data_IF_412657448903
#
_entry.id   IF_412657448903
#
_cell.length_a   1.000
_cell.length_b   1.000
_cell.length_c   1.000
_cell.angle_alpha   90.00
_cell.angle_beta   90.00
_cell.angle_gamma   90.00
#
_symmetry.space_group_name_H-M   'P 1'
#
loop_
_entity.id
_entity.type
_entity.pdbx_description
1 polymer ?
#
# COMPACT_ATOMS: atom_id res chain seq x y z
N UNK A 1 -11.05 -13.85 -23.61
CA UNK A 1 -11.28 -13.05 -22.22
C UNK A 1 -10.04 -12.29 -22.43
N UNK A 2 -10.31 -10.58 -21.92
CA UNK A 2 -8.67 -9.68 -21.92
C UNK A 2 -8.83 -9.28 -20.38
N UNK A 3 -7.46 -9.85 -19.64
CA UNK A 3 -7.36 -9.72 -18.34
C UNK A 3 -7.00 -7.89 -18.35
N UNK A 4 -7.30 -7.08 -17.09
CA UNK A 4 -6.53 -5.80 -16.94
C UNK A 4 -6.27 -5.75 -15.38
N UNK A 5 -5.50 -5.77 -15.02
CA UNK A 5 -4.64 -5.36 -13.59
C UNK A 5 -4.66 -3.77 -12.79
N UNK A 6 -5.43 -3.28 -12.22
CA UNK A 6 -4.95 -1.82 -11.97
C UNK A 6 -4.95 -2.22 -10.59
N UNK A 7 -3.38 -1.84 -10.26
CA UNK A 7 -3.58 -1.43 -8.97
C UNK A 7 -4.15 0.31 -8.64
N UNK A 8 -4.92 0.23 -7.64
CA UNK A 8 -5.55 1.52 -7.13
C UNK A 8 -4.66 2.66 -6.63
N UNK A 9 -4.42 1.62 -5.73
CA UNK A 9 -2.84 3.00 -5.41
C UNK A 9 -1.81 3.56 -5.83
N UNK A 10 -1.49 2.66 -7.14
CA UNK A 10 -0.67 3.37 -7.85
C UNK A 10 -1.25 4.41 -9.05
N UNK A 11 -2.47 4.17 -9.79
CA UNK A 11 -3.20 5.15 -10.16
C UNK A 11 -4.04 6.52 -9.57
N UNK A 12 -4.50 6.10 -8.28
CA UNK A 12 -4.64 7.29 -7.36
C UNK A 12 -5.66 7.62 -7.55
N UNK A 13 -6.40 7.87 -8.89
CA UNK A 13 -7.80 8.43 -9.18
C UNK A 13 -8.57 7.52 -10.39
N UNK A 14 -9.91 7.50 -10.37
CA UNK A 14 -10.46 7.22 -11.51
C UNK A 14 -10.58 7.24 -12.64
N UNK A 15 -9.78 8.14 -13.39
CA UNK A 15 -9.66 8.96 -14.49
C UNK A 15 -8.40 7.80 -14.98
N UNK A 16 -6.93 8.12 -14.09
CA UNK A 16 -6.03 6.90 -14.59
C UNK A 16 -6.24 5.82 -14.32
N UNK A 17 -7.49 5.17 -13.72
CA UNK A 17 -7.28 3.58 -14.15
C UNK A 17 -8.00 3.47 -14.75
N UNK A 18 -9.37 4.28 -15.95
CA UNK A 18 -9.81 4.35 -16.80
C UNK A 18 -8.91 4.74 -17.80
N UNK A 19 -7.73 5.81 -18.04
CA UNK A 19 -6.66 5.24 -18.75
C UNK A 19 -6.23 4.16 -18.95
N UNK A 20 -5.67 3.46 -17.69
CA UNK A 20 -4.98 1.92 -17.51
C UNK A 20 -5.46 1.11 -18.85
N UNK A 21 -7.09 1.34 -18.29
CA UNK A 21 -8.48 0.46 -18.98
C UNK A 21 -8.21 -0.01 -20.45
N UNK A 22 -8.40 1.50 -20.66
CA UNK A 22 -8.52 2.02 -22.28
C UNK A 22 -7.03 1.16 -22.94
N UNK A 23 -5.98 1.91 -22.33
CA UNK A 23 -4.66 1.41 -22.88
C UNK A 23 -4.78 -0.13 -22.86
N UNK A 24 -4.62 -0.86 -21.80
CA UNK A 24 -4.75 -2.19 -22.14
C UNK A 24 -5.66 -2.66 -23.53
N UNK A 25 -6.86 -2.19 -23.48
CA UNK A 25 -7.33 -2.48 -24.64
C UNK A 25 -6.74 -2.02 -26.22
N UNK A 26 -6.46 -0.74 -25.75
CA UNK A 26 -5.46 -0.06 -27.30
C UNK A 26 -4.24 0.61 -26.82
N UNK A 27 -3.51 -0.12 -27.25
CA UNK A 27 -1.81 0.67 -26.79
C UNK A 27 -1.36 2.17 -26.93
N UNK A 28 -1.87 2.01 -28.35
CA UNK A 28 -1.64 3.58 -28.97
C UNK A 28 -2.31 4.53 -28.35
N UNK A 29 -3.19 4.43 -27.55
CA UNK A 29 -4.24 5.54 -26.79
C UNK A 29 -3.58 6.80 -26.34
N UNK A 30 -3.55 7.97 -26.16
CA UNK A 30 -3.27 9.04 -25.55
C UNK A 30 -3.61 9.29 -24.51
N UNK A 31 -2.99 9.61 -23.42
CA UNK A 31 -2.81 10.09 -22.08
C UNK A 31 -3.96 11.15 -21.45
N UNK A 32 -4.08 11.60 -22.22
CA UNK A 32 -5.28 12.87 -21.80
C UNK A 32 -5.88 13.64 -23.38
N UNK A 33 -7.38 14.75 -23.18
CA UNK A 33 -8.04 14.83 -23.52
C UNK A 33 -9.37 14.32 -23.93
N UNK A 34 -9.51 13.70 -23.41
CA UNK A 34 -11.41 12.62 -23.16
C UNK A 34 -11.65 12.80 -21.54
N UNK A 35 -12.57 12.71 -21.63
CA UNK A 35 -13.69 13.11 -20.40
C UNK A 35 -13.81 11.47 -19.91
N UNK A 36 -14.12 11.08 -18.47
CA UNK A 36 -14.02 9.76 -17.78
C UNK A 36 -15.76 9.02 -19.01
N UNK A 37 -16.29 9.71 -18.91
CA UNK A 37 -17.59 8.91 -20.19
C UNK A 37 -16.77 8.53 -21.50
N UNK A 38 -16.14 9.55 -21.86
CA UNK A 38 -15.59 9.21 -23.68
C UNK A 38 -14.73 7.93 -23.15
N UNK A 39 -14.04 7.98 -21.90
CA UNK A 39 -13.01 6.58 -21.54
C UNK A 39 -14.29 5.36 -21.72
N UNK A 40 -15.15 5.57 -21.23
CA UNK A 40 -16.38 4.24 -21.06
C UNK A 40 -16.70 4.21 -22.40
N UNK A 41 -16.86 5.00 -22.84
CA UNK A 41 -17.67 4.38 -24.49
C UNK A 41 -16.50 4.21 -25.13
N UNK A 42 -15.14 4.63 -25.23
CA UNK A 42 -14.05 3.98 -25.97
C UNK A 42 -13.99 2.22 -25.51
N UNK A 43 -13.87 2.00 -24.07
CA UNK A 43 -14.12 0.64 -23.74
C UNK A 43 -14.73 -0.25 -24.35
N UNK A 44 -15.93 0.46 -23.54
CA UNK A 44 -17.49 -0.67 -24.36
C UNK A 44 -17.49 -0.63 -25.98
N UNK A 45 -17.26 0.40 -26.83
CA UNK A 45 -17.01 0.17 -28.57
C UNK A 45 -15.60 -1.18 -28.95
N UNK A 46 -14.19 -1.03 -27.61
CA UNK A 46 -13.46 -1.48 -27.92
C UNK A 46 -13.62 -2.78 -27.97
N UNK A 47 -14.67 -3.39 -26.10
CA UNK A 47 -15.03 -4.76 -26.21
C UNK A 47 -15.99 -5.13 -27.22
N UNK A 48 -16.65 -4.60 -27.94
CA UNK A 48 -17.96 -4.53 -28.69
C UNK A 48 -17.47 -5.00 -30.12
N UNK A 49 -16.52 -4.24 -30.80
CA UNK A 49 -16.14 -4.46 -32.10
C UNK A 49 -14.69 -5.52 -32.50
N UNK A 50 -14.20 -5.90 -30.93
CA UNK A 50 -13.12 -6.98 -31.06
C UNK A 50 -14.13 -8.53 -30.57
N UNK A 51 -15.41 -8.38 -30.05
CA UNK A 51 -15.89 -9.31 -29.52
C UNK A 51 -14.82 -9.84 -28.12
N UNK A 52 -15.12 -8.77 -27.32
CA UNK A 52 -14.30 -9.75 -26.11
C UNK A 52 -15.12 -9.97 -25.21
N UNK A 53 -14.44 -10.31 -24.05
CA UNK A 53 -15.10 -10.30 -22.70
C UNK A 53 -13.95 -9.70 -21.49
N UNK A 54 -14.11 -8.27 -20.92
CA UNK A 54 -13.40 -8.02 -20.39
C UNK A 54 -13.29 -8.09 -18.54
N UNK A 55 -12.65 -8.79 -18.21
CA UNK A 55 -11.60 -9.06 -16.88
C UNK A 55 -10.84 -7.75 -16.28
N UNK A 56 -11.41 -7.07 -15.31
CA UNK A 56 -10.99 -6.08 -14.65
C UNK A 56 -10.70 -6.72 -13.21
N UNK A 57 -9.32 -6.22 -12.80
CA UNK A 57 -9.10 -6.97 -11.35
C UNK A 57 -8.73 -5.36 -10.23
N UNK A 58 -9.46 -4.81 -9.93
CA UNK A 58 -9.09 -3.51 -8.88
C UNK A 58 -8.27 -3.97 -7.97
N UNK A 59 -7.58 -3.57 -7.63
CA UNK A 59 -6.08 -3.99 -6.71
C UNK A 59 -6.40 -2.57 -5.61
N UNK A 60 -6.18 -2.67 -4.09
CA UNK A 60 -6.28 -1.79 -3.17
C UNK A 60 -7.37 -1.35 -3.41
N UNK A 61 -8.13 -1.15 -3.80
CA UNK A 61 -9.72 -0.81 -4.07
C UNK A 61 -9.96 0.09 -3.33
N UNK A 62 -9.94 0.09 -2.08
CA UNK A 62 -10.35 1.22 -0.99
C UNK A 62 -9.70 2.60 -1.19
N UNK A 63 -8.55 2.56 -1.78
CA UNK A 63 -7.65 3.82 -1.65
C UNK A 63 -8.50 4.75 -3.09
N UNK A 64 -9.49 4.28 -3.93
CA UNK A 64 -10.34 4.80 -5.29
C UNK A 64 -12.09 5.03 -4.39
N UNK A 65 -12.39 4.11 -3.51
CA UNK A 65 -13.75 4.27 -2.61
C UNK A 65 -13.22 5.53 -1.94
N UNK A 66 -12.40 5.99 -0.99
CA UNK A 66 -12.19 6.66 -0.19
C UNK A 66 -11.93 8.14 -0.79
N UNK A 67 -11.72 7.83 -2.28
CA UNK A 67 -11.67 9.49 -3.13
C UNK A 67 -13.11 9.82 -3.45
N UNK A 68 -13.78 8.95 -3.60
CA UNK A 68 -15.57 9.74 -4.13
C UNK A 68 -15.90 8.17 -4.86
N UNK A 69 -15.39 6.95 -5.31
CA UNK A 69 -15.75 5.82 -5.86
C UNK A 69 -16.36 5.88 -6.71
N UNK A 70 -16.25 7.12 -7.58
CA UNK A 70 -17.27 7.06 -9.17
C UNK A 70 -16.42 5.69 -9.85
N UNK A 71 -15.13 5.60 -10.11
CA UNK A 71 -14.85 4.29 -11.09
C UNK A 71 -16.02 3.06 -10.61
N UNK A 72 -16.18 2.78 -9.85
CA UNK A 72 -17.03 1.74 -9.64
C UNK A 72 -18.52 1.57 -10.29
N UNK A 73 -18.57 2.70 -9.49
CA UNK A 73 -20.11 3.18 -10.52
C UNK A 73 -20.15 3.22 -11.83
N UNK A 74 -19.45 4.29 -12.47
CA UNK A 74 -19.17 3.75 -13.65
C UNK A 74 -19.20 2.69 -14.60
N UNK A 75 -18.42 1.59 -13.63
CA UNK A 75 -18.06 0.26 -14.50
C UNK A 75 -18.89 -0.71 -14.32
N UNK A 76 -19.76 -0.29 -12.98
CA UNK A 76 -20.66 -1.44 -12.91
C UNK A 76 -22.55 -1.07 -13.92
N UNK A 77 -22.53 0.42 -13.80
CA UNK A 77 -23.65 0.97 -14.73
C UNK A 77 -23.28 1.20 -15.97
N UNK A 78 -21.84 0.73 -16.91
CA UNK A 78 -22.16 0.82 -18.25
C UNK A 78 -22.58 0.04 -19.27
N UNK A 79 -23.50 -0.61 -18.77
CA UNK A 79 -24.39 -1.42 -19.63
C UNK A 79 -25.98 -0.93 -19.11
N UNK A 80 -26.13 -0.53 -17.98
CA UNK A 80 -27.67 0.09 -17.34
C UNK A 80 -28.83 0.50 -18.61
N UNK A 81 -28.02 1.21 -19.29
CA UNK A 81 -28.43 2.29 -20.96
C UNK A 81 -28.75 1.07 -21.87
N UNK A 82 -28.41 -0.10 -22.23
CA UNK A 82 -28.29 -0.65 -22.87
C UNK A 82 -29.25 -1.97 -22.96
N UNK A 83 -30.69 -2.04 -23.56
CA UNK A 83 -31.64 -2.87 -23.31
C UNK A 83 -30.80 -4.24 -24.37
N UNK A 84 -30.85 -5.07 -23.63
CA UNK A 84 -30.26 -6.39 -24.12
C UNK A 84 -28.51 -6.71 -24.60
N UNK A 85 -27.83 -5.83 -24.28
CA UNK A 85 -26.55 -6.14 -24.70
C UNK A 85 -26.01 -7.01 -23.73
N UNK A 86 -24.96 -7.83 -24.54
CA UNK A 86 -24.21 -8.77 -23.21
C UNK A 86 -23.51 -8.39 -22.25
N UNK A 87 -23.50 -8.46 -21.34
CA UNK A 87 -23.01 -8.01 -20.13
C UNK A 87 -21.33 -8.43 -19.83
N UNK A 88 -20.80 -7.64 -20.59
CA UNK A 88 -18.94 -8.00 -21.41
C UNK A 88 -18.08 -8.11 -20.26
N UNK A 89 -18.26 -7.00 -19.43
CA UNK A 89 -17.30 -6.46 -18.08
C UNK A 89 -17.46 -7.25 -16.81
N UNK A 90 -16.79 -8.07 -16.06
CA UNK A 90 -16.13 -8.34 -14.90
C UNK A 90 -15.40 -8.02 -14.08
N UNK A 91 -15.89 -7.51 -12.80
CA UNK A 91 -15.01 -6.33 -12.02
C UNK A 91 -14.79 -7.34 -11.00
N UNK A 92 -13.21 -7.60 -10.57
CA UNK A 92 -13.07 -8.08 -9.10
C UNK A 92 -11.96 -6.96 -7.84
N UNK A 93 -12.57 -6.72 -7.02
CA UNK A 93 -12.33 -5.78 -6.11
C UNK A 93 -11.53 -6.36 -5.25
N UNK A 94 -10.41 -5.68 -4.54
CA UNK A 94 -9.75 -6.04 -3.66
C UNK A 94 -9.59 -5.29 -2.96
N UNK A 95 -9.90 -5.26 -1.38
CA UNK A 95 -9.57 -4.18 -0.64
C UNK A 95 -9.46 -4.84 0.65
N UNK A 96 -8.58 -4.17 1.48
CA UNK A 96 -8.14 -4.56 3.08
C UNK A 96 -9.18 -4.71 4.16
N UNK A 97 -9.97 -3.88 3.90
CA UNK A 97 -11.31 -3.53 4.67
C UNK A 97 -12.07 -3.23 4.02
N UNK A 98 -13.73 -4.61 4.45
CA UNK A 98 -15.18 -4.03 3.52
C UNK A 98 -15.57 -3.34 3.87
N UNK A 99 -15.33 -2.34 5.32
CA UNK A 99 -15.55 -1.02 6.13
C UNK A 99 -15.64 -0.13 4.51
N UNK A 100 -14.67 -0.09 3.97
CA UNK A 100 -14.92 1.16 2.33
C UNK A 100 -15.76 1.21 1.65
N UNK A 101 -16.31 -0.14 1.42
CA UNK A 101 -17.78 -0.23 1.02
C UNK A 101 -19.18 0.65 1.45
N UNK A 102 -19.07 1.32 2.81
CA UNK A 102 -20.25 1.82 3.30
C UNK A 102 -20.02 3.25 3.33
N UNK A 103 -18.76 3.89 2.20
CA UNK A 103 -18.83 4.96 0.99
C UNK A 103 -19.28 5.15 0.10
N UNK A 104 -19.35 3.72 -0.50
CA UNK A 104 -20.54 3.75 -1.62
C UNK A 104 -21.71 3.97 -1.79
N UNK A 105 -22.23 4.50 -3.06
CA UNK A 105 -23.59 4.94 -2.91
C UNK A 105 -24.46 3.74 -2.61
N UNK A 106 -25.34 3.76 -2.55
CA UNK A 106 -26.75 2.76 -2.23
C UNK A 106 -26.79 2.12 -3.34
N UNK A 107 -26.93 2.07 -4.36
CA UNK A 107 -27.27 0.80 -6.11
C UNK A 107 -25.70 0.65 -6.04
N UNK A 108 -24.44 1.50 -6.11
CA UNK A 108 -23.32 0.69 -6.37
C UNK A 108 -22.35 -0.65 -5.32
N UNK A 109 -23.11 -0.71 -4.16
CA UNK A 109 -22.98 -1.59 -3.46
C UNK A 109 -24.25 -2.74 -3.24
N UNK A 110 -25.23 -2.16 -3.60
CA UNK A 110 -26.07 -3.54 -4.30
C UNK A 110 -25.77 -4.25 -4.81
N UNK A 111 -25.27 -3.69 -5.85
CA UNK A 111 -24.48 -4.54 -6.64
C UNK A 111 -23.13 -5.53 -6.34
N UNK A 112 -22.56 -4.69 -5.62
CA UNK A 112 -21.35 -5.53 -5.30
C UNK A 112 -21.71 -6.45 -3.87
N UNK A 113 -22.53 -6.72 -3.02
CA UNK A 113 -22.69 -6.63 -1.76
C UNK A 113 -23.07 -7.97 -1.81
N UNK A 114 -23.58 -8.83 -3.37
CA UNK A 114 -24.13 -10.49 -3.76
C UNK A 114 -22.74 -11.26 -3.45
N UNK A 115 -21.11 -10.82 -3.57
CA UNK A 115 -20.14 -11.87 -3.62
C UNK A 115 -19.34 -11.57 -3.18
N UNK A 116 -19.38 -11.25 -1.91
CA UNK A 116 -17.90 -10.72 -0.58
C UNK A 116 -17.42 -12.01 -0.65
N UNK A 117 -16.17 -12.05 -0.77
CA UNK A 117 -15.20 -12.92 -0.73
C UNK A 117 -14.57 -12.53 0.65
N UNK A 118 -14.94 -13.35 1.56
CA UNK A 118 -13.49 -12.62 2.87
C UNK A 118 -12.39 -13.99 3.15
N UNK A 119 -10.96 -13.20 3.26
CA UNK A 119 -10.07 -13.76 3.51
C UNK A 119 -9.94 -13.79 4.95
N UNK A 120 -9.56 -14.82 5.74
CA UNK A 120 -9.35 -14.96 6.88
C UNK A 120 -8.20 -14.74 7.12
N UNK A 121 -7.17 -14.26 8.76
CA UNK A 121 -6.59 -14.03 8.43
C UNK A 121 -5.44 -16.10 8.46
N UNK A 122 -4.77 -16.15 8.26
CA UNK A 122 -3.75 -17.45 8.70
C UNK A 122 -3.65 -18.22 9.76
N UNK A 123 -4.07 -19.12 9.88
CA UNK A 123 -3.50 -19.89 11.34
C UNK A 123 -2.08 -20.10 11.33
N UNK A 124 -1.59 -20.68 12.25
CA UNK A 124 0.21 -20.65 12.05
C UNK A 124 0.42 -22.16 11.06
N UNK A 125 -0.61 -23.22 11.65
CA UNK A 125 -0.57 -24.17 10.71
C UNK A 125 -0.25 -23.64 8.99
N UNK A 126 -1.30 -23.09 8.70
CA UNK A 126 -1.36 -22.09 7.56
C UNK A 126 -0.16 -21.25 6.89
N UNK A 127 0.50 -20.84 8.01
CA UNK A 127 1.61 -19.90 7.98
C UNK A 127 3.00 -20.79 7.99
N UNK A 128 3.11 -21.96 8.58
CA UNK A 128 4.30 -22.50 8.46
C UNK A 128 3.66 -23.33 7.06
N UNK A 129 2.91 -23.66 5.97
CA UNK A 129 2.91 -24.71 5.27
C UNK A 129 3.32 -23.36 4.28
N UNK A 130 2.84 -22.32 4.32
CA UNK A 130 3.29 -21.16 2.84
C UNK A 130 4.83 -21.02 3.05
N UNK A 131 5.28 -20.64 4.19
CA UNK A 131 6.79 -20.24 4.95
C UNK A 131 7.51 -21.75 3.93
N UNK A 132 7.26 -23.05 4.58
CA UNK A 132 7.87 -24.01 4.08
C UNK A 132 7.86 -24.45 2.70
N UNK A 133 6.78 -24.30 2.16
CA UNK A 133 6.29 -24.52 0.39
C UNK A 133 7.30 -23.64 -0.24
N UNK A 134 7.33 -22.03 0.22
CA UNK A 134 8.33 -21.00 -0.17
C UNK A 134 9.77 -21.22 0.20
N UNK A 135 10.30 -21.74 1.07
CA UNK A 135 11.43 -22.45 1.24
C UNK A 135 11.79 -23.54 0.49
N UNK A 136 11.39 -24.70 0.51
CA UNK A 136 11.69 -25.65 -0.69
C UNK A 136 11.55 -24.98 -1.79
N UNK A 137 11.17 -24.35 -2.79
CA UNK A 137 11.37 -23.98 -4.04
C UNK A 137 12.00 -22.83 -4.32
N UNK A 138 12.22 -22.12 -3.01
CA UNK A 138 13.70 -20.80 -2.61
C UNK A 138 14.70 -21.60 -2.76
N UNK A 139 14.80 -22.23 -1.67
CA UNK A 139 15.94 -22.37 -0.77
C UNK A 139 16.67 -23.89 -1.12
N UNK A 140 17.81 -24.14 -1.08
CA UNK A 140 18.80 -25.41 -1.25
C UNK A 140 18.12 -26.35 -0.47
N UNK A 141 18.37 -27.68 -0.57
CA UNK A 141 17.96 -28.75 -0.02
C UNK A 141 18.47 -28.55 1.18
N UNK A 142 17.88 -28.57 2.52
CA UNK A 142 17.71 -29.09 4.09
C UNK A 142 18.91 -27.39 4.46
N UNK A 143 18.43 -26.29 3.56
CA UNK A 143 19.33 -25.15 4.08
C UNK A 143 18.56 -24.66 5.04
N UNK A 144 17.29 -24.97 5.19
CA UNK A 144 16.20 -24.50 6.19
C UNK A 144 15.88 -25.23 7.35
N UNK A 145 15.53 -25.59 8.82
CA UNK A 145 15.24 -27.05 9.13
C UNK A 145 13.81 -26.47 9.59
N UNK A 146 12.52 -27.41 9.12
CA UNK A 146 11.29 -27.40 9.96
C UNK A 146 11.16 -26.46 11.15
N UNK A 147 12.20 -27.07 12.31
CA UNK A 147 12.03 -26.24 13.41
C UNK A 147 12.15 -24.73 13.49
N UNK A 148 12.96 -24.60 12.43
CA UNK A 148 13.12 -23.32 12.30
C UNK A 148 12.04 -22.45 11.51
N UNK A 149 11.57 -23.17 10.64
CA UNK A 149 10.35 -22.64 9.86
C UNK A 149 9.10 -22.39 10.77
N UNK A 150 9.02 -23.43 11.78
CA UNK A 150 8.16 -23.16 12.72
C UNK A 150 8.26 -22.35 13.54
N UNK A 151 9.26 -21.66 14.02
CA UNK A 151 9.99 -20.34 15.12
C UNK A 151 9.11 -19.49 14.04
N UNK A 152 9.58 -19.02 12.61
CA UNK A 152 9.08 -18.10 12.14
C UNK A 152 7.95 -17.92 11.71
N UNK A 153 6.66 -19.23 11.82
CA UNK A 153 5.66 -19.10 11.61
C UNK A 153 5.55 -18.33 12.81
N UNK A 154 5.59 -18.70 13.93
CA UNK A 154 4.84 -18.06 15.46
C UNK A 154 5.34 -16.28 15.89
N UNK A 155 6.54 -16.48 15.07
CA UNK A 155 6.69 -14.93 15.06
C UNK A 155 5.62 -14.01 13.81
N UNK A 156 5.35 -14.49 12.77
CA UNK A 156 4.21 -14.15 11.86
C UNK A 156 3.14 -14.02 12.21
N UNK A 157 3.00 -15.30 12.90
CA UNK A 157 1.38 -15.07 13.54
C UNK A 157 0.91 -13.86 14.50
N UNK A 158 2.26 -13.32 15.47
CA UNK A 158 2.05 -12.45 16.08
C UNK A 158 1.85 -11.11 15.55
N UNK A 159 2.77 -11.23 14.27
CA UNK A 159 2.33 -9.75 13.14
C UNK A 159 1.31 -10.04 12.19
N UNK A 160 0.98 -10.82 11.97
CA UNK A 160 -0.60 -11.11 11.23
C UNK A 160 -0.54 -11.07 9.48
N UNK A 161 1.12 -10.52 9.69
CA UNK A 161 0.91 -10.56 8.15
C UNK A 161 1.95 -11.47 7.31
N UNK A 162 1.86 -12.45 5.92
CA UNK A 162 2.56 -13.61 5.97
C UNK A 162 4.09 -12.76 4.94
N UNK A 163 3.26 -11.78 4.75
CA UNK A 163 4.41 -11.15 3.77
C UNK A 163 5.90 -10.63 4.59
N UNK A 164 5.64 -10.55 5.96
CA UNK A 164 6.67 -10.03 7.02
C UNK A 164 7.39 -11.53 6.81
N UNK A 165 6.60 -12.55 7.29
CA UNK A 165 7.37 -14.09 7.55
C UNK A 165 7.92 -13.88 5.78
N UNK A 166 7.87 -13.92 5.28
CA UNK A 166 8.72 -14.30 3.37
C UNK A 166 9.75 -13.21 3.87
N UNK A 167 9.40 -12.00 3.79
CA UNK A 167 10.60 -11.09 4.18
C UNK A 167 12.15 -11.73 4.98
N UNK A 168 11.37 -12.31 6.28
CA UNK A 168 12.06 -12.99 6.94
C UNK A 168 12.83 -14.03 6.88
N UNK A 169 12.29 -14.77 6.37
CA UNK A 169 12.72 -15.53 5.18
C UNK A 169 13.88 -15.23 4.39
N UNK A 170 13.88 -14.72 3.43
CA UNK A 170 14.31 -14.07 2.36
C UNK A 170 15.70 -13.02 3.28
N UNK A 171 15.16 -12.29 4.49
CA UNK A 171 16.73 -11.60 4.83
C UNK A 171 18.00 -12.73 5.64
N UNK A 172 17.07 -13.51 6.54
CA UNK A 172 17.61 -14.52 7.06
C UNK A 172 18.71 -15.35 6.06
N UNK A 173 17.91 -15.91 4.76
CA UNK A 173 18.85 -16.45 3.73
C UNK A 173 19.95 -15.55 3.33
N UNK A 174 19.89 -14.02 3.38
CA UNK A 174 20.19 -13.62 2.88
C UNK A 174 21.75 -12.98 3.54
N UNK A 175 21.72 -13.41 4.47
CA UNK A 175 22.29 -12.96 6.32
C UNK A 175 23.39 -14.49 5.73
N UNK A 176 22.96 -15.20 5.89
CA UNK A 176 23.46 -16.97 5.56
C UNK A 176 24.91 -17.03 4.75
N UNK A 177 23.88 -16.65 3.57
CA UNK A 177 24.62 -16.12 2.43
C UNK A 177 25.90 -15.04 2.60
N UNK A 178 25.58 -14.46 3.16
CA UNK A 178 26.96 -12.80 3.59
C UNK A 178 27.76 -13.45 4.69
N UNK A 179 27.41 -14.54 5.34
CA UNK A 179 28.70 -15.57 6.52
C UNK A 179 29.19 -16.58 5.69
N UNK A 180 28.80 -17.03 4.71
CA UNK A 180 29.33 -18.27 3.83
C UNK A 180 28.52 -19.70 4.83
N UNK A 181 27.50 -19.20 5.32
CA UNK A 181 26.89 -20.30 5.96
C UNK A 181 26.36 -21.38 5.52
N UNK A 182 26.32 -22.57 5.22
CA UNK A 182 25.88 -23.52 4.15
C UNK A 182 24.29 -23.65 5.17
N UNK A 183 23.73 -23.25 6.32
CA UNK A 183 22.15 -23.52 6.75
C UNK A 183 22.08 -22.20 7.64
N UNK A 184 20.74 -21.87 7.29
CA UNK A 184 20.20 -20.65 8.33
C UNK A 184 19.91 -21.06 9.76
N UNK A 185 20.59 -20.03 10.30
CA UNK A 185 20.74 -20.53 11.87
C UNK A 185 19.47 -19.61 12.20
N UNK A 186 19.45 -20.24 13.65
CA UNK A 186 18.25 -18.94 14.38
C UNK A 186 18.99 -17.56 14.79
N UNK A 187 19.99 -17.65 14.50
CA UNK A 187 20.79 -16.56 14.46
C UNK A 187 20.63 -15.45 13.67
N UNK A 188 20.57 -16.26 12.60
CA UNK A 188 20.63 -15.30 11.07
C UNK A 188 19.00 -14.72 11.29
N UNK A 189 18.09 -15.66 11.61
CA UNK A 189 16.66 -15.47 12.08
C UNK A 189 16.57 -14.11 12.81
N UNK A 190 17.10 -14.11 13.85
CA UNK A 190 17.16 -12.92 14.58
C UNK A 190 17.73 -11.57 14.58
N UNK A 191 18.85 -11.85 13.68
CA UNK A 191 19.84 -10.67 12.64
C UNK A 191 18.74 -10.37 11.60
N UNK A 192 18.02 -11.22 10.95
CA UNK A 192 17.02 -10.89 9.88
C UNK A 192 16.07 -9.91 10.73
N UNK A 193 15.70 -10.12 11.72
CA UNK A 193 14.58 -9.61 12.15
C UNK A 193 15.03 -8.20 12.79
N UNK A 194 16.14 -8.28 13.59
CA UNK A 194 16.53 -7.15 13.36
C UNK A 194 16.06 -5.68 11.89
N UNK A 195 15.51 -4.70 12.55
CA UNK A 195 15.39 -3.58 11.71
C UNK A 195 14.70 -4.02 10.37
N UNK A 196 13.62 -5.30 10.64
CA UNK A 196 12.99 -5.80 9.25
C UNK A 196 12.11 -4.28 9.00
N UNK A 197 11.98 -4.19 7.74
CA UNK A 197 10.88 -3.22 7.19
C UNK A 197 9.90 -3.90 6.39
N UNK A 198 9.05 -3.96 6.41
CA UNK A 198 7.82 -4.83 5.55
C UNK A 198 8.09 -4.19 4.32
N UNK A 199 7.39 -5.48 3.42
CA UNK A 199 7.65 -5.07 1.73
C UNK A 199 6.19 -4.35 1.94
N UNK A 200 5.32 -3.99 2.51
CA UNK A 200 4.12 -3.35 2.30
C UNK A 200 4.60 -1.75 2.69
N UNK A 201 5.74 -1.90 3.75
CA UNK A 201 5.82 -0.61 3.65
C UNK A 201 6.81 -0.23 2.60
N UNK A 202 7.66 -0.97 2.18
CA UNK A 202 8.47 -0.24 1.15
C UNK A 202 7.66 -0.04 -0.25
N UNK A 203 6.34 -0.54 -0.91
CA UNK A 203 5.42 -0.52 -1.82
C UNK A 203 4.84 1.18 -1.31
N UNK A 204 4.36 1.41 0.10
CA UNK A 204 3.93 2.22 0.30
C UNK A 204 4.37 3.58 -0.13
N UNK A 205 5.53 3.33 0.75
CA UNK A 205 6.60 4.39 0.09
C UNK A 205 7.01 4.85 -1.84
N UNK A 206 7.43 3.55 -1.46
CA UNK A 206 7.31 4.07 -3.44
C UNK A 206 6.52 4.57 -3.89
N UNK A 207 5.10 4.39 -3.91
CA UNK A 207 3.96 4.90 -4.60
C UNK A 207 3.23 6.36 -3.75
N UNK A 208 4.08 6.83 -2.96
CA UNK A 208 4.03 7.97 -2.35
C UNK A 208 4.91 9.59 -3.05
N UNK A 209 3.85 10.62 -2.75
CA UNK A 209 3.81 11.80 -3.27
C UNK A 209 5.68 12.48 -2.87
N UNK A 210 6.14 13.10 -3.21
CA UNK A 210 7.38 13.66 -3.06
C UNK A 210 7.38 14.47 -1.58
N UNK A 211 6.44 15.29 -1.64
CA UNK A 211 5.73 16.00 -0.80
C UNK A 211 5.40 15.47 0.56
N UNK A 212 5.03 14.17 0.40
CA UNK A 212 4.49 13.06 1.51
C UNK A 212 5.78 12.67 1.84
N UNK A 213 6.76 12.14 1.28
CA UNK A 213 7.90 11.41 1.73
C UNK A 213 8.90 12.30 2.36
N UNK A 214 9.38 13.79 2.19
CA UNK A 214 9.77 14.43 2.48
C UNK A 214 9.06 15.03 4.34
N UNK A 215 7.64 14.57 4.23
CA UNK A 215 6.78 15.31 5.30
C UNK A 215 7.04 14.15 6.38
N UNK A 216 7.20 12.75 5.87
CA UNK A 216 7.41 11.79 6.67
C UNK A 216 9.23 11.77 7.24
N UNK A 217 10.13 12.29 6.24
CA UNK A 217 11.32 12.78 6.53
C UNK A 217 11.70 13.83 7.96
N UNK A 218 10.52 14.34 8.39
CA UNK A 218 10.32 15.86 8.87
C UNK A 218 9.57 15.05 10.33
N UNK A 219 8.93 13.91 10.09
CA UNK A 219 8.69 12.98 11.48
C UNK A 219 9.67 12.11 12.33
N UNK A 220 10.39 11.53 10.84
CA UNK A 220 11.53 10.93 11.70
C UNK A 220 12.38 11.68 12.01
N UNK A 221 13.01 12.68 11.53
CA UNK A 221 14.19 13.57 12.51
C UNK A 221 13.49 14.19 13.42
N UNK A 222 12.41 14.49 13.52
CA UNK A 222 12.19 15.38 14.56
C UNK A 222 11.94 14.80 15.87
N UNK A 223 11.90 13.15 15.61
CA UNK A 223 11.56 12.10 16.60
C UNK A 223 12.84 11.80 17.04
N UNK A 224 13.91 11.64 16.09
CA UNK A 224 15.38 11.66 16.38
C UNK A 224 16.15 12.19 17.07
N UNK A 225 16.13 14.04 16.92
CA UNK A 225 16.00 15.06 17.89
C UNK A 225 15.46 15.26 19.16
N UNK A 226 14.41 14.71 19.10
CA UNK A 226 13.78 14.77 20.68
C UNK A 226 14.52 13.63 21.57
N UNK A 227 14.14 12.60 20.96
CA UNK A 227 14.53 11.55 21.98
C UNK A 227 13.20 11.12 22.74
N UNK A 228 12.09 11.32 21.99
CA UNK A 228 10.96 11.02 22.84
C UNK A 228 10.48 10.15 22.15
N UNK A 229 9.38 8.96 22.19
CA UNK A 229 8.91 8.18 21.57
C UNK A 229 7.35 8.50 20.73
N UNK A 230 7.14 9.57 21.43
CA UNK A 230 5.86 10.50 21.08
C UNK A 230 6.24 11.92 20.79
N UNK A 231 6.07 12.58 19.75
CA UNK A 231 6.00 14.27 19.40
C UNK A 231 4.55 15.00 19.23
N UNK A 232 4.21 16.04 19.53
CA UNK A 232 3.48 16.90 19.12
C UNK A 232 3.87 17.05 17.61
N UNK A 233 2.52 17.35 16.66
CA UNK A 233 2.25 17.96 15.25
C UNK A 233 2.93 19.23 15.20
N UNK A 234 2.86 20.11 16.26
CA UNK A 234 3.80 21.69 16.22
C UNK A 234 5.63 21.03 15.56
N UNK A 235 5.85 20.36 16.54
CA UNK A 235 7.42 20.05 16.90
C UNK A 235 7.84 19.43 15.42
N UNK A 236 6.24 18.70 15.05
CA UNK A 236 7.20 17.81 13.53
C UNK A 236 6.69 19.19 12.32
N UNK A 237 6.07 19.96 12.65
CA UNK A 237 5.70 21.01 11.06
C UNK A 237 6.60 21.92 11.44
N UNK A 238 7.64 22.40 12.42
CA UNK A 238 8.47 23.03 12.84
C UNK A 238 9.86 22.43 11.91
N UNK A 239 10.17 21.23 12.17
CA UNK A 239 11.00 20.26 11.43
C UNK A 239 10.94 20.31 10.30
N UNK A 240 9.52 20.09 9.36
CA UNK A 240 9.30 20.17 7.74
C UNK A 240 9.47 21.15 7.36
N UNK A 241 8.97 22.61 7.57
CA UNK A 241 9.12 23.81 7.36
C UNK A 241 11.12 23.71 7.11
N UNK A 242 11.47 23.95 7.98
CA UNK A 242 13.10 23.74 8.12
C UNK A 242 13.44 22.95 7.10
N UNK A 243 13.50 21.53 7.04
CA UNK A 243 13.44 20.83 5.88
C UNK A 243 13.10 21.51 4.29
N UNK A 244 11.97 22.26 4.08
CA UNK A 244 11.38 22.60 3.17
C UNK A 244 12.24 24.20 2.41
N UNK A 245 13.19 24.57 3.58
CA UNK A 245 13.68 25.69 3.39
C UNK A 245 14.83 25.27 2.65
N UNK A 246 15.49 24.35 3.45
CA UNK A 246 17.02 23.88 3.12
C UNK A 246 16.97 22.95 1.70
N UNK A 247 15.82 22.12 1.13
CA UNK A 247 15.41 21.46 0.40
C UNK A 247 15.13 23.06 -1.05
N UNK A 248 14.56 24.14 -0.81
CA UNK A 248 14.29 24.84 -1.91
C UNK A 248 12.78 24.52 -2.71
N UNK A 249 12.15 23.37 -1.52
CA UNK A 249 10.62 23.19 -1.52
C UNK A 249 9.43 24.07 -0.91
N UNK A 250 8.69 24.83 -1.48
CA UNK A 250 7.29 25.32 -1.01
C UNK A 250 6.86 24.32 -0.02
N UNK A 251 6.11 24.96 1.08
CA UNK A 251 5.42 23.89 2.39
C UNK A 251 3.98 23.94 1.67
N UNK A 252 3.66 22.67 2.30
CA UNK A 252 2.02 22.37 2.23
C UNK A 252 1.42 23.54 3.33
N UNK A 253 0.05 23.57 3.25
CA UNK A 253 -0.16 24.06 4.17
C UNK A 253 -0.68 23.44 5.65
N UNK A 254 -1.12 23.88 6.70
CA UNK A 254 -1.02 23.00 7.97
C UNK A 254 -2.54 21.54 7.56
N UNK A 255 -3.66 22.26 7.15
CA UNK A 255 -4.61 21.30 6.49
C UNK A 255 -4.48 20.05 5.45
N UNK A 256 -3.45 20.34 5.00
CA UNK A 256 -2.72 19.37 4.04
C UNK A 256 -1.95 18.54 4.57
N UNK A 257 -1.03 18.84 5.96
CA UNK A 257 -0.17 18.14 6.59
C UNK A 257 -0.75 17.42 7.25
N UNK A 258 -2.00 17.67 7.64
CA UNK A 258 -3.12 17.01 8.77
C UNK A 258 -3.59 15.40 7.46
N UNK A 259 -4.10 16.37 6.28
CA UNK A 259 -4.19 14.92 5.94
C UNK A 259 -3.61 14.02 5.60
N UNK A 260 -1.98 14.26 5.90
CA UNK A 260 -0.60 13.27 5.20
C UNK A 260 -0.55 12.40 6.46
N UNK A 261 -0.87 12.89 7.91
CA UNK A 261 -1.21 12.46 9.01
C UNK A 261 -1.97 11.48 9.07
N UNK A 262 -3.42 11.41 8.43
CA UNK A 262 -4.20 10.31 8.39
C UNK A 262 -4.14 9.16 7.50
N UNK A 263 -3.30 10.08 6.48
CA UNK A 263 -2.87 8.99 5.05
C UNK A 263 -1.83 7.97 5.89
N UNK A 264 -0.96 8.63 6.57
CA UNK A 264 -0.09 7.95 7.06
C UNK A 264 -0.62 6.84 8.58
N UNK A 265 -1.65 7.21 9.53
CA UNK A 265 -1.93 6.45 10.17
C UNK A 265 -2.81 5.46 9.63
N UNK A 266 -3.45 5.34 8.36
CA UNK A 266 -4.46 4.67 7.59
C UNK A 266 -3.66 3.70 7.37
N UNK A 267 -2.23 3.76 6.84
CA UNK A 267 -0.72 2.64 6.08
C UNK A 267 -0.29 1.83 7.20
N UNK A 268 -1.15 2.34 8.45
CA UNK A 268 0.11 1.84 9.50
C UNK A 268 1.73 2.17 9.76
N UNK A 269 1.83 3.41 9.31
CA UNK A 269 3.27 3.86 9.14
C UNK A 269 3.66 4.88 10.62
N UNK A 270 2.50 5.04 11.13
CA UNK A 270 2.96 6.04 12.53
C UNK A 270 1.23 5.89 13.30
N UNK A 271 1.48 6.05 14.52
CA UNK A 271 0.35 6.42 15.19
C UNK A 271 -0.08 7.98 15.81
N UNK A 272 -1.40 8.32 15.29
CA UNK A 272 -1.34 9.44 16.07
C UNK A 272 -2.84 9.50 16.98
N UNK A 273 -2.48 9.99 18.14
CA UNK A 273 -2.88 9.81 19.25
C UNK A 273 -3.52 11.76 19.86
N UNK A 274 -5.06 11.57 19.99
CA UNK A 274 -5.09 13.04 20.39
C UNK A 274 -5.07 13.25 21.71
N UNK A 275 -4.68 14.51 22.99
CA UNK A 275 -4.95 15.01 23.99
C UNK A 275 -5.18 15.88 23.84
N UNK A 276 -6.31 16.10 24.76
CA UNK A 276 -7.26 17.07 25.06
C UNK A 276 -7.02 17.43 26.41
N UNK A 277 -6.17 18.79 26.78
CA UNK A 277 -5.89 19.20 28.07
C UNK A 277 -6.81 20.66 28.17
N UNK A 278 -7.35 20.36 29.25
CA UNK A 278 -8.48 21.50 29.32
C UNK A 278 -8.28 23.07 29.50
N UNK A 279 -6.83 23.12 29.31
CA UNK A 279 -6.14 24.74 29.26
C UNK A 279 -5.22 24.93 27.54
N UNK A 280 -4.95 24.03 27.22
CA UNK A 280 -3.71 23.79 26.10
C UNK A 280 -4.33 23.31 24.48
N UNK A 281 -5.42 23.22 24.78
CA UNK A 281 -5.93 23.12 23.31
C UNK A 281 -6.15 21.04 23.11
N UNK A 282 -6.42 20.85 21.78
CA UNK A 282 -6.36 19.34 21.00
C UNK A 282 -5.05 19.43 20.66
N UNK A 283 -4.16 18.50 21.03
CA UNK A 283 -2.58 18.16 20.39
C UNK A 283 -2.82 16.47 19.73
N UNK A 284 -2.36 16.96 18.65
CA UNK A 284 -1.88 15.06 17.80
C UNK A 284 -0.59 15.11 18.33
N UNK A 285 -0.29 13.67 19.53
CA UNK A 285 0.63 13.10 19.45
C UNK A 285 1.03 11.93 18.30
N UNK A 286 2.15 12.11 17.57
CA UNK A 286 2.51 11.22 16.61
C UNK A 286 3.46 10.46 16.73
N UNK A 287 3.77 8.81 16.80
CA UNK A 287 4.69 7.68 17.16
C UNK A 287 4.91 6.86 15.96
N UNK A 288 6.26 6.72 15.16
CA UNK A 288 6.77 5.61 14.61
C UNK A 288 6.47 4.36 14.97
N UNK A 289 5.81 3.64 14.19
CA UNK A 289 6.34 2.08 14.32
C UNK A 289 6.78 1.20 13.98
N UNK A 290 7.09 -0.05 14.19
CA UNK A 290 7.88 -1.05 14.19
C UNK A 290 9.21 -0.97 13.73
N UNK A 291 9.78 0.08 13.30
CA UNK A 291 10.58 0.15 12.27
C UNK A 291 11.54 1.35 13.47
N UNK A 292 12.83 0.86 13.64
CA UNK A 292 13.90 2.02 14.03
C UNK A 292 13.85 3.25 13.21
N UNK A 293 14.22 4.38 13.72
CA UNK A 293 14.45 5.75 12.96
C UNK A 293 14.94 5.86 12.09
N UNK A 294 16.18 5.07 12.43
CA UNK A 294 17.66 5.39 11.63
C UNK A 294 16.86 4.67 10.28
N UNK A 295 17.07 3.38 10.11
CA UNK A 295 16.59 2.70 9.04
C UNK A 295 15.56 2.86 8.24
N UNK A 296 14.54 3.38 8.62
CA UNK A 296 13.30 4.50 8.48
C UNK A 296 13.70 5.57 7.66
N UNK A 297 14.54 6.08 7.92
CA UNK A 297 15.50 7.82 7.46
C UNK A 297 16.26 7.38 6.24
N UNK A 298 17.33 6.15 6.23
CA UNK A 298 17.83 5.61 5.33
C UNK A 298 17.10 5.47 4.03
N UNK A 299 15.77 4.54 3.99
CA UNK A 299 14.93 4.12 3.33
C UNK A 299 14.14 5.60 2.43
N UNK A 300 13.79 6.35 3.39
CA UNK A 300 13.64 7.42 3.11
C UNK A 300 13.99 8.82 1.90
N UNK A 301 15.33 8.57 2.32
CA UNK A 301 16.11 9.25 1.49
C UNK A 301 16.79 8.33 0.79
N UNK A 302 16.58 7.24 0.43
CA UNK A 302 16.87 6.59 -1.10
C UNK A 302 15.74 6.90 -1.56
N UNK A 303 14.43 6.81 -1.36
CA UNK A 303 13.87 6.81 -1.69
C UNK A 303 13.46 8.49 -2.41
N UNK A 304 13.93 9.23 -1.79
CA UNK A 304 13.94 10.86 -2.39
C UNK A 304 14.76 11.33 -3.35
N UNK A 305 16.08 10.71 -2.81
CA UNK A 305 16.89 10.45 -4.21
C UNK A 305 16.56 9.87 -5.17
N UNK A 306 16.25 8.74 -5.26
CA UNK A 306 15.35 7.79 -7.09
C UNK A 306 14.24 8.96 -7.02
N UNK A 307 13.78 9.79 -6.81
CA UNK A 307 12.84 11.07 -7.02
C UNK A 307 13.46 12.10 -7.35
N UNK A 308 14.83 12.61 -7.37
CA UNK A 308 15.84 13.57 -7.83
C UNK A 308 15.77 14.08 -6.80
N UNK A 309 15.84 14.22 -5.88
CA UNK A 309 16.01 15.30 -4.67
C UNK A 309 17.42 14.70 -4.02
N UNK A 310 18.10 15.94 -3.69
CA UNK A 310 19.73 15.88 -3.11
C UNK A 310 19.18 15.97 -1.32
N UNK A 311 19.86 15.20 -0.80
CA UNK A 311 19.90 15.49 0.63
C UNK A 311 20.91 14.85 1.14
#
# INVERSE_FOLDING_TARGET
>A
IKYVHVNCRKERTSYKALIKIVRALNKNFPKRGYSPQDLLDIIVDSINNRNLQLLIVLDELGYLINKGGDLIYYLTRINDDSFNSRQRISIIGIARDASCLSNLDVSTMSTLQRNIIKFKNYTKEQLYEILKYRAEISLKENAISNKLIKTISELVYQSGDIRYGLNLLWKSSKIAESQDLKYITMECVRLGNQDIVPFSTLDVLKYMTLQKVIFLLAIIKALKKSGKIQISSLVITNSYLILCENLGIKPRSYSQLWNYLQDFKTENLITVEIKSEAIKGRRALVAVQEISLSKFEEIIINILQSKGIKI
#
